data_IF_771902616172
#
_entry.id   IF_771902616172
#
_cell.length_a   1.000
_cell.length_b   1.000
_cell.length_c   1.000
_cell.angle_alpha   90.00
_cell.angle_beta   90.00
_cell.angle_gamma   90.00
#
_symmetry.space_group_name_H-M   'P 1'
#
loop_
_entity.id
_entity.type
_entity.pdbx_description
1 polymer ?
#
# COMPACT_ATOMS: atom_id res chain seq x y z
N UNK A 1 28.42 28.23 3.54
CA UNK A 1 27.30 28.12 2.71
C UNK A 1 27.66 27.04 1.38
N UNK A 2 27.76 25.98 1.57
CA UNK A 2 28.42 24.99 0.36
C UNK A 2 28.02 25.29 -1.10
N UNK A 3 28.33 25.77 -1.97
CA UNK A 3 28.63 25.72 -3.43
C UNK A 3 27.88 24.79 -4.26
N UNK A 4 27.20 23.49 -3.71
CA UNK A 4 26.55 22.40 -4.26
C UNK A 4 25.34 22.38 -3.97
N UNK A 5 24.46 23.06 -3.60
CA UNK A 5 23.05 22.95 -3.07
C UNK A 5 21.84 23.32 -4.56
N UNK A 6 21.45 22.07 -4.57
CA UNK A 6 20.34 21.90 -5.79
C UNK A 6 19.18 22.69 -5.77
N UNK A 7 18.87 23.39 -6.95
CA UNK A 7 17.73 23.90 -6.87
C UNK A 7 16.44 24.43 -6.12
N UNK A 8 16.34 22.76 -6.16
CA UNK A 8 14.72 21.94 -5.46
C UNK A 8 15.46 22.46 -4.18
N UNK A 9 16.98 21.68 -3.45
CA UNK A 9 17.16 22.44 -2.25
C UNK A 9 16.91 23.48 -1.25
N UNK A 10 17.74 24.99 -2.21
CA UNK A 10 17.19 26.04 -2.76
C UNK A 10 15.27 26.67 -1.84
N UNK A 11 14.78 26.28 -3.27
CA UNK A 11 13.35 26.31 -2.91
C UNK A 11 12.92 25.58 -1.70
N UNK A 12 12.78 24.34 -1.17
CA UNK A 12 12.91 23.88 -0.42
C UNK A 12 12.86 24.87 0.91
N UNK A 13 14.10 25.21 1.06
CA UNK A 13 14.31 26.43 2.48
C UNK A 13 13.51 27.95 2.20
N UNK A 14 13.40 27.91 0.94
CA UNK A 14 12.40 29.63 1.09
C UNK A 14 10.65 29.29 1.42
N UNK A 15 10.63 27.35 1.10
CA UNK A 15 8.98 27.36 1.60
C UNK A 15 8.97 27.26 2.91
N UNK A 16 10.41 26.82 3.53
CA UNK A 16 10.07 26.44 4.76
C UNK A 16 10.37 27.81 5.83
N UNK A 17 11.31 28.95 5.06
CA UNK A 17 11.51 30.30 5.57
C UNK A 17 10.30 31.25 5.26
N UNK A 18 9.39 31.06 4.25
CA UNK A 18 7.64 31.73 3.94
C UNK A 18 6.89 32.10 5.46
N UNK A 19 6.64 33.21 5.27
CA UNK A 19 5.67 33.45 6.65
C UNK A 19 4.64 32.53 6.41
N UNK A 20 3.89 32.14 5.54
CA UNK A 20 2.65 31.65 5.39
C UNK A 20 2.80 29.97 4.64
N UNK A 21 3.75 29.83 4.14
CA UNK A 21 3.67 28.05 3.60
C UNK A 21 4.93 27.46 5.15
N UNK A 22 5.89 28.19 5.44
CA UNK A 22 6.64 27.58 6.92
C UNK A 22 5.96 26.84 7.65
N UNK A 23 4.74 27.64 8.06
CA UNK A 23 4.04 26.63 9.25
C UNK A 23 3.59 25.19 9.10
N UNK A 24 2.47 25.22 7.88
CA UNK A 24 1.98 24.54 7.15
C UNK A 24 2.92 23.76 6.76
N UNK A 25 4.15 23.73 6.27
CA UNK A 25 5.51 22.64 6.38
C UNK A 25 5.19 21.90 7.64
N UNK A 26 5.72 22.65 8.48
CA UNK A 26 6.09 22.21 10.03
C UNK A 26 4.78 21.69 10.33
N UNK A 27 3.70 21.59 10.29
CA UNK A 27 2.72 20.88 10.73
C UNK A 27 2.97 19.51 9.93
N UNK A 28 2.69 19.25 8.50
CA UNK A 28 3.46 18.43 7.54
C UNK A 28 4.41 17.18 8.23
N UNK A 29 5.12 18.31 8.38
CA UNK A 29 6.42 17.59 9.20
C UNK A 29 6.16 16.96 10.71
N UNK A 30 5.24 17.65 11.23
CA UNK A 30 5.01 16.64 12.74
C UNK A 30 4.48 15.30 12.70
N UNK A 31 3.39 15.65 11.43
CA UNK A 31 2.51 14.31 11.14
C UNK A 31 3.19 13.14 10.66
N UNK A 32 4.26 12.91 9.56
CA UNK A 32 5.09 12.16 8.88
C UNK A 32 6.43 12.27 8.97
N UNK A 33 6.80 13.21 9.44
CA UNK A 33 8.28 13.12 10.15
C UNK A 33 9.02 14.06 8.54
N UNK A 34 10.08 15.06 9.65
CA UNK A 34 10.54 15.83 8.53
C UNK A 34 11.11 15.43 7.06
N UNK A 35 11.88 14.05 7.27
CA UNK A 35 12.38 13.55 6.06
C UNK A 35 11.32 12.82 4.67
N UNK A 36 10.13 13.19 5.56
CA UNK A 36 8.72 12.84 4.47
C UNK A 36 8.21 13.96 4.18
N UNK A 37 8.27 15.03 4.89
CA UNK A 37 7.67 15.83 4.61
C UNK A 37 8.29 17.27 3.59
N UNK A 38 9.92 16.85 3.37
CA UNK A 38 11.05 17.52 2.77
C UNK A 38 10.57 16.46 1.15
N UNK A 39 10.87 15.43 0.95
CA UNK A 39 10.18 14.90 -0.20
C UNK A 39 9.06 14.79 -0.50
N UNK A 40 7.60 15.40 -0.36
CA UNK A 40 6.88 15.44 -0.74
C UNK A 40 6.93 17.23 -1.26
N UNK A 41 7.78 18.10 -0.81
CA UNK A 41 7.94 19.28 -1.02
C UNK A 41 8.84 19.28 -2.46
N UNK A 42 9.70 18.50 -3.02
CA UNK A 42 10.54 17.94 -3.80
C UNK A 42 9.16 17.64 -5.26
N UNK A 43 8.45 17.17 -4.82
CA UNK A 43 7.27 16.14 -5.58
C UNK A 43 6.82 17.35 -6.23
N UNK A 44 6.08 18.26 -5.15
CA UNK A 44 5.49 19.90 -5.97
C UNK A 44 6.56 20.67 -6.66
N UNK A 45 7.52 20.69 -6.34
CA UNK A 45 8.85 21.43 -6.71
C UNK A 45 8.50 20.73 -8.77
N UNK A 46 8.82 19.06 -8.70
CA UNK A 46 8.86 18.65 -9.63
C UNK A 46 7.74 19.37 -10.49
N UNK A 47 6.38 19.06 -9.85
CA UNK A 47 5.34 19.28 -10.72
C UNK A 47 5.32 20.52 -11.38
N UNK A 48 5.32 21.42 -10.23
CA UNK A 48 5.75 22.84 -10.55
C UNK A 48 6.35 22.92 -12.20
N UNK A 49 7.59 22.62 -12.12
CA UNK A 49 8.48 22.67 -12.86
C UNK A 49 7.98 22.03 -14.42
N UNK A 50 7.46 20.85 -14.36
CA UNK A 50 6.60 19.62 -15.67
C UNK A 50 5.65 20.70 -16.14
N UNK A 51 5.24 22.00 -15.19
CA UNK A 51 3.68 22.33 -15.53
C UNK A 51 4.47 24.27 -16.68
N UNK A 52 5.85 24.24 -16.34
CA UNK A 52 6.38 25.31 -16.75
C UNK A 52 6.41 26.25 -15.99
N UNK A 53 5.61 26.33 -14.59
CA UNK A 53 5.16 27.26 -13.75
C UNK A 53 6.45 28.02 -12.74
N UNK A 54 6.73 29.36 -13.03
CA UNK A 54 7.55 30.26 -11.77
C UNK A 54 7.93 29.56 -10.83
N UNK A 55 8.22 28.59 -10.09
CA UNK A 55 8.80 28.37 -8.73
C UNK A 55 9.09 29.21 -7.93
N UNK A 56 9.58 30.64 -8.12
CA UNK A 56 9.84 31.64 -7.36
C UNK A 56 8.65 32.61 -6.79
N UNK A 57 7.33 32.58 -7.53
CA UNK A 57 5.71 33.26 -7.40
C UNK A 57 5.88 32.89 -6.22
N UNK A 58 5.12 33.72 -5.78
CA UNK A 58 4.78 34.38 -4.48
C UNK A 58 3.81 32.93 -4.32
N UNK A 59 2.63 32.99 -5.21
CA UNK A 59 1.10 32.06 -5.70
C UNK A 59 1.97 30.93 -5.80
N UNK A 60 2.97 29.87 -6.10
CA UNK A 60 3.21 29.01 -6.22
C UNK A 60 3.96 28.26 -4.52
N UNK A 61 4.36 29.54 -3.89
CA UNK A 61 5.18 29.11 -2.27
C UNK A 61 3.38 28.92 -1.57
N UNK A 62 2.72 30.08 -1.80
CA UNK A 62 1.31 29.43 -1.31
C UNK A 62 0.62 28.16 -1.05
N UNK A 63 0.64 27.86 -2.67
CA UNK A 63 -0.18 26.56 -2.64
C UNK A 63 0.60 25.48 -1.97
N UNK A 64 2.45 25.37 -2.61
CA UNK A 64 2.91 24.80 -1.64
C UNK A 64 2.93 23.95 -0.03
N UNK A 65 2.53 25.85 0.40
CA UNK A 65 2.10 25.72 1.75
C UNK A 65 0.40 25.13 1.97
N UNK A 66 -0.32 25.42 0.66
CA UNK A 66 -1.76 24.24 0.86
C UNK A 66 -1.84 22.83 0.67
N UNK A 67 -0.85 22.59 -0.51
CA UNK A 67 -0.80 21.16 -0.56
C UNK A 67 -0.09 20.65 1.10
N UNK A 68 0.65 20.82 1.65
CA UNK A 68 1.27 20.25 3.05
C UNK A 68 -0.02 20.20 3.69
N UNK A 69 -1.07 20.92 3.60
CA UNK A 69 -2.50 21.02 4.49
C UNK A 69 -2.77 19.81 4.11
N UNK A 70 -3.20 20.01 2.68
CA UNK A 70 -4.03 18.75 1.73
C UNK A 70 -3.35 17.38 2.37
N UNK A 71 -1.92 17.25 2.10
CA UNK A 71 -1.44 15.65 1.93
C UNK A 71 -1.28 15.76 3.72
N UNK A 72 -1.24 16.28 4.69
CA UNK A 72 -1.35 16.18 5.84
C UNK A 72 -2.94 15.55 6.06
N UNK A 73 -3.80 16.32 5.78
CA UNK A 73 -5.41 15.73 6.19
C UNK A 73 -5.62 14.11 5.45
N UNK A 74 -4.67 14.42 4.56
CA UNK A 74 -4.70 13.24 3.35
C UNK A 74 -4.07 11.55 3.86
N UNK A 75 -3.18 12.24 4.34
CA UNK A 75 -2.71 10.99 5.68
C UNK A 75 -2.94 10.44 6.39
N UNK A 76 -3.52 11.67 7.23
CA UNK A 76 -4.14 11.30 8.63
C UNK A 76 -5.46 10.41 8.32
N UNK A 77 -6.26 11.02 7.56
CA UNK A 77 -7.48 9.95 7.79
C UNK A 77 -7.33 8.89 6.91
N UNK A 78 -6.08 8.66 5.93
CA UNK A 78 -5.56 7.40 6.01
C UNK A 78 -5.57 6.67 7.10
N UNK A 79 -4.85 6.74 7.67
CA UNK A 79 -3.59 6.10 9.05
C UNK A 79 -4.73 5.82 10.36
N UNK A 80 -5.75 6.83 9.86
CA UNK A 80 -6.89 6.86 11.13
C UNK A 80 -8.06 5.52 10.67
N UNK A 81 -7.79 5.24 9.38
CA UNK A 81 -8.61 4.15 8.86
C UNK A 81 -7.84 2.90 9.17
N UNK A 82 -6.84 2.97 8.62
CA UNK A 82 -5.55 1.77 9.08
C UNK A 82 -5.19 1.12 10.34
N UNK A 83 -5.94 2.12 11.14
CA UNK A 83 -5.63 2.14 12.89
C UNK A 83 -6.68 1.49 13.34
N UNK A 84 -7.79 1.56 12.36
CA UNK A 84 -9.06 1.18 13.41
C UNK A 84 -9.54 0.21 12.75
N UNK A 85 -8.45 -0.41 11.66
CA UNK A 85 -8.51 -2.14 11.32
C UNK A 85 -7.94 -3.31 12.68
N UNK A 86 -6.58 -2.29 13.65
CA UNK A 86 -5.99 -3.29 14.21
C UNK A 86 -6.87 -3.75 15.07
N UNK A 87 -7.64 -3.05 15.65
CA UNK A 87 -8.93 -3.46 16.92
C UNK A 87 -9.79 -4.80 16.50
N UNK A 88 -9.91 -4.30 15.26
CA UNK A 88 -10.91 -5.60 14.20
C UNK A 88 -10.28 -7.17 14.16
N UNK A 89 -8.96 -7.34 13.69
CA UNK A 89 -7.85 -8.01 13.98
C UNK A 89 -8.01 -8.78 14.54
N UNK A 90 -7.64 -7.92 16.17
CA UNK A 90 -7.49 -8.26 17.77
C UNK A 90 -8.70 -9.18 18.23
N UNK A 91 -9.98 -8.27 17.71
CA UNK A 91 -11.61 -8.79 17.83
C UNK A 91 -11.90 -10.19 16.92
N UNK A 92 -10.70 -11.15 15.84
CA UNK A 92 -11.07 -11.26 15.40
C UNK A 92 -12.91 -10.90 14.14
N UNK A 93 -13.23 -9.78 14.26
CA UNK A 93 -13.91 -9.55 13.47
C UNK A 93 -13.92 -9.23 11.86
N UNK A 94 -12.30 -9.15 11.55
CA UNK A 94 -11.62 -9.20 9.96
C UNK A 94 -12.40 -10.79 9.40
N UNK A 95 -11.93 -11.76 10.74
CA UNK A 95 -11.84 -13.20 10.07
C UNK A 95 -13.06 -13.89 10.14
N UNK A 96 -14.20 -13.16 10.85
CA UNK A 96 -15.69 -13.43 11.16
C UNK A 96 -16.16 -12.89 9.75
N UNK A 97 -15.76 -11.41 9.32
CA UNK A 97 -16.31 -10.97 8.23
C UNK A 97 -15.77 -11.80 6.85
N UNK A 98 -14.15 -12.45 6.94
CA UNK A 98 -14.61 -13.04 5.59
C UNK A 98 -14.98 -14.40 5.34
N UNK A 99 -15.04 -15.02 6.68
CA UNK A 99 -16.00 -16.80 6.78
C UNK A 99 -17.22 -16.23 6.21
N UNK A 100 -17.62 -15.05 6.38
CA UNK A 100 -19.03 -14.64 6.31
C UNK A 100 -19.49 -14.56 5.34
N UNK A 101 -18.21 -13.98 4.28
CA UNK A 101 -18.18 -13.94 2.48
C UNK A 101 -17.31 -13.85 2.19
N UNK A 102 -16.41 -15.34 2.03
CA UNK A 102 -16.07 -15.91 1.12
C UNK A 102 -16.73 -16.46 -0.50
N UNK A 103 -16.12 -15.93 -1.37
CA UNK A 103 -16.46 -16.27 -2.87
C UNK A 103 -16.66 -17.94 -3.06
N UNK A 104 -17.70 -18.23 -3.73
CA UNK A 104 -17.62 -19.98 -4.30
C UNK A 104 -16.58 -20.18 -5.11
N UNK A 105 -15.78 -21.45 -4.29
CA UNK A 105 -14.30 -21.87 -4.84
C UNK A 105 -14.02 -21.87 -6.53
N UNK A 106 -15.62 -22.06 -7.09
CA UNK A 106 -15.90 -22.49 -8.26
C UNK A 106 -15.19 -20.89 -9.57
N UNK A 107 -16.07 -20.05 -8.12
CA UNK A 107 -15.48 -18.59 -9.38
C UNK A 107 -14.34 -18.52 -9.26
N UNK A 108 -13.00 -18.61 -8.64
CA UNK A 108 -11.97 -18.73 -8.81
C UNK A 108 -10.90 -20.00 -8.79
N UNK A 109 -11.58 -21.18 -9.55
CA UNK A 109 -10.74 -22.34 -9.27
C UNK A 109 -11.10 -22.72 -10.63
N UNK A 110 -10.31 -22.60 -11.50
CA UNK A 110 -10.35 -23.92 -12.68
C UNK A 110 -9.65 -25.31 -12.60
N UNK A 111 -10.85 -25.82 -12.98
CA UNK A 111 -10.11 -27.59 -12.65
C UNK A 111 -8.84 -28.30 -12.41
N UNK A 112 -9.17 -28.59 -10.78
CA UNK A 112 -8.13 -29.07 -10.22
C UNK A 112 -7.57 -30.45 -11.17
N UNK A 113 -5.91 -30.06 -11.57
CA UNK A 113 -5.34 -31.51 -11.78
C UNK A 113 -5.13 -32.26 -10.67
N UNK A 114 -5.74 -33.43 -10.94
CA UNK A 114 -5.52 -34.80 -9.81
C UNK A 114 -4.18 -34.80 -9.51
N UNK A 115 -3.98 -34.89 -8.35
CA UNK A 115 -2.38 -35.00 -7.98
C UNK A 115 -1.88 -33.77 -7.37
N UNK A 116 -2.39 -32.56 -7.65
CA UNK A 116 -1.90 -31.49 -6.97
C UNK A 116 -1.76 -31.13 -6.01
N UNK A 117 -0.86 -30.87 -4.68
CA UNK A 117 -0.70 -30.16 -3.32
C UNK A 117 -1.88 -29.23 -3.41
N UNK A 118 -1.73 -29.22 -1.49
CA UNK A 118 -2.14 -28.75 -0.68
C UNK A 118 -2.24 -26.86 -1.46
N UNK A 119 -0.64 -27.02 -1.30
CA UNK A 119 -0.23 -25.84 -1.51
C UNK A 119 -0.24 -25.07 -3.00
N UNK A 120 -0.39 -25.64 -3.96
CA UNK A 120 -0.33 -25.57 -5.07
C UNK A 120 -1.71 -25.29 -5.43
N UNK A 121 -2.77 -26.03 -5.05
CA UNK A 121 -4.15 -25.94 -5.01
C UNK A 121 -4.24 -24.28 -4.29
N UNK A 122 -3.86 -23.86 -3.10
CA UNK A 122 -4.21 -22.32 -2.85
C UNK A 122 -3.71 -21.34 -3.60
N UNK A 123 -2.03 -22.10 -4.36
CA UNK A 123 -1.34 -20.74 -5.15
C UNK A 123 -2.08 -20.54 -6.74
N UNK A 124 -2.77 -21.87 -7.16
CA UNK A 124 -3.59 -21.77 -8.14
C UNK A 124 -4.89 -21.06 -8.14
N UNK A 125 -5.81 -20.86 -7.06
CA UNK A 125 -6.87 -20.37 -6.82
C UNK A 125 -6.86 -19.05 -6.59
N UNK A 126 -5.10 -18.71 -5.76
CA UNK A 126 -5.05 -16.94 -5.56
C UNK A 126 -4.53 -16.46 -6.99
N UNK A 127 -3.64 -17.55 -7.62
CA UNK A 127 -3.34 -16.34 -9.18
C UNK A 127 -5.04 -16.56 -10.11
N UNK A 128 -5.83 -17.15 -10.31
CA UNK A 128 -6.81 -17.09 -10.56
C UNK A 128 -7.74 -15.78 -10.19
N UNK A 129 -7.97 -15.45 -8.61
CA UNK A 129 -8.57 -14.37 -8.02
C UNK A 129 -7.95 -13.53 -8.45
N UNK A 130 -6.58 -13.10 -8.61
CA UNK A 130 -5.57 -11.87 -8.81
C UNK A 130 -5.62 -11.54 -9.90
N UNK A 131 -5.93 -12.25 -11.10
CA UNK A 131 -5.78 -12.09 -12.51
C UNK A 131 -7.24 -12.05 -13.18
N UNK A 132 -8.26 -12.14 -12.25
CA UNK A 132 -9.26 -12.41 -12.86
C UNK A 132 -9.33 -12.80 -14.04
N UNK A 133 -10.29 -12.49 -15.31
CA UNK A 133 -10.15 -13.17 -16.54
C UNK A 133 -8.95 -12.57 -17.48
N UNK A 134 -8.15 -11.47 -16.64
CA UNK A 134 -6.89 -11.43 -17.72
C UNK A 134 -5.52 -12.47 -17.39
N UNK A 135 -6.26 -13.30 -17.67
CA UNK A 135 -5.07 -14.56 -18.29
C UNK A 135 -3.74 -14.55 -19.08
N UNK A 136 -2.90 -13.72 -19.34
CA UNK A 136 -1.77 -13.65 -20.48
C UNK A 136 -1.22 -12.97 -18.63
N UNK A 137 -1.77 -12.45 -17.61
CA UNK A 137 -0.77 -12.47 -15.99
C UNK A 137 -0.40 -13.92 -15.34
N UNK A 138 -0.92 -14.84 -15.51
CA UNK A 138 -1.29 -16.14 -14.40
C UNK A 138 0.11 -16.46 -14.24
N UNK A 139 0.48 -16.60 -15.49
CA UNK A 139 2.07 -17.22 -15.19
C UNK A 139 3.14 -16.15 -14.34
N UNK A 140 2.96 -14.96 -14.65
CA UNK A 140 4.16 -14.11 -13.88
C UNK A 140 3.65 -13.86 -12.42
N UNK A 141 2.42 -14.01 -12.21
CA UNK A 141 1.35 -13.97 -11.30
C UNK A 141 1.25 -15.30 -10.17
N UNK A 142 1.57 -17.03 -10.86
CA UNK A 142 2.03 -17.72 -10.07
C UNK A 142 3.40 -18.00 -9.73
N UNK A 143 4.24 -17.71 -10.54
CA UNK A 143 5.66 -18.01 -10.19
C UNK A 143 6.12 -16.68 -8.97
N UNK A 144 5.61 -15.88 -8.98
CA UNK A 144 5.75 -14.69 -8.36
C UNK A 144 4.92 -15.32 -6.89
N UNK A 145 3.80 -15.99 -7.02
CA UNK A 145 3.46 -16.41 -5.35
C UNK A 145 3.78 -17.44 -4.81
N UNK A 146 4.59 -18.34 -5.60
CA UNK A 146 5.58 -19.54 -5.45
C UNK A 146 7.29 -19.13 -4.83
N UNK A 147 7.47 -18.07 -5.37
CA UNK A 147 9.09 -17.27 -4.99
C UNK A 147 8.45 -17.41 -3.30
N UNK A 148 7.19 -16.48 -2.92
CA UNK A 148 6.49 -15.60 -1.78
C UNK A 148 6.57 -16.75 -0.83
N UNK A 149 5.87 -17.95 -1.45
CA UNK A 149 5.07 -18.97 -0.36
C UNK A 149 5.92 -20.21 -0.87
N UNK A 150 6.70 -20.48 -0.47
CA UNK A 150 7.89 -21.76 -0.84
C UNK A 150 7.25 -22.99 -0.43
N UNK A 151 7.68 -24.18 -0.70
CA UNK A 151 7.47 -25.64 -0.11
C UNK A 151 7.50 -25.49 1.13
N UNK A 152 8.67 -25.25 1.41
CA UNK A 152 9.27 -25.38 2.75
C UNK A 152 9.98 -23.84 3.36
N UNK A 153 9.72 -23.50 4.45
CA UNK A 153 10.16 -22.26 5.42
C UNK A 153 9.23 -21.34 5.27
N UNK A 154 9.83 -19.78 5.23
CA UNK A 154 8.71 -18.77 5.46
C UNK A 154 9.24 -18.05 4.05
N UNK A 155 10.07 -18.16 3.11
CA UNK A 155 10.16 -17.53 1.57
C UNK A 155 11.00 -15.99 1.96
N UNK A 156 11.18 -15.33 1.37
CA UNK A 156 11.87 -14.46 0.79
C UNK A 156 11.79 -13.32 1.84
N UNK A 157 10.80 -13.27 2.34
CA UNK A 157 9.55 -11.92 3.29
C UNK A 157 9.62 -12.46 4.75
N UNK A 158 10.03 -13.71 5.10
CA UNK A 158 9.30 -14.22 6.04
C UNK A 158 7.74 -14.21 6.16
N UNK A 159 7.15 -14.51 7.26
CA UNK A 159 5.89 -14.95 7.09
C UNK A 159 4.95 -14.06 7.28
N UNK A 160 4.84 -13.12 7.37
CA UNK A 160 4.23 -11.48 6.72
C UNK A 160 5.32 -10.27 6.19
N UNK A 161 5.67 -10.61 4.61
CA UNK A 161 5.98 -9.59 3.68
C UNK A 161 7.42 -8.40 4.28
N UNK A 162 8.11 -9.39 5.98
CA UNK A 162 9.22 -8.54 6.22
C UNK A 162 8.91 -7.54 7.27
N UNK A 163 9.55 -6.19 7.31
CA UNK A 163 9.35 -5.43 8.20
C UNK A 163 9.29 -3.79 7.46
N UNK A 164 9.85 -4.05 6.56
CA UNK A 164 9.35 -2.68 5.62
C UNK A 164 9.09 -2.85 4.37
N UNK A 165 8.59 -1.80 3.62
CA UNK A 165 7.73 -1.86 2.33
C UNK A 165 8.84 -2.75 0.61
N UNK A 166 10.23 -2.93 1.29
CA UNK A 166 10.56 -3.41 0.07
C UNK A 166 10.56 -5.19 -0.63
N UNK A 167 9.22 -5.98 0.15
CA UNK A 167 9.03 -6.70 -0.49
C UNK A 167 7.74 -6.55 -1.42
N UNK A 168 6.65 -5.37 -0.65
CA UNK A 168 5.83 -5.25 -1.36
C UNK A 168 5.92 -4.47 -2.73
N UNK A 169 7.22 -3.33 -2.34
CA UNK A 169 7.54 -2.72 -4.11
C UNK A 169 8.12 -4.08 -5.19
N UNK A 170 9.18 -5.11 -4.73
CA UNK A 170 9.37 -5.85 -5.65
C UNK A 170 8.04 -6.35 -5.98
N UNK A 171 7.16 -7.06 -5.05
CA UNK A 171 5.60 -7.40 -5.34
C UNK A 171 4.74 -6.66 -6.69
N UNK A 172 4.91 -5.67 -6.17
CA UNK A 172 4.44 -4.54 -6.98
C UNK A 172 4.98 -4.16 -8.52
N UNK A 173 5.94 -4.27 -8.97
CA UNK A 173 6.80 -3.97 -9.59
C UNK A 173 6.90 -5.24 -11.03
N UNK A 174 6.61 -6.41 -10.54
CA UNK A 174 6.48 -7.75 -10.93
C UNK A 174 4.96 -7.51 -11.73
N UNK A 175 3.74 -7.08 -10.95
CA UNK A 175 2.49 -7.73 -11.15
C UNK A 175 2.43 -6.21 -11.71
N UNK A 176 3.26 -4.91 -12.40
CA UNK A 176 2.82 -3.47 -12.91
C UNK A 176 4.10 -2.92 -13.02
N UNK A 177 4.95 -3.46 -14.23
CA UNK A 177 6.02 -3.17 -14.14
C UNK A 177 6.12 -1.99 -14.78
N UNK A 178 5.30 -1.14 -15.48
CA UNK A 178 4.91 0.08 -16.44
C UNK A 178 4.71 1.07 -15.93
N UNK A 179 4.75 0.92 -14.35
CA UNK A 179 3.86 2.17 -13.45
C UNK A 179 4.81 3.45 -13.63
N UNK A 180 3.98 4.72 -13.72
CA UNK A 180 4.73 6.12 -13.21
C UNK A 180 5.62 6.04 -12.19
N UNK A 181 6.37 6.86 -11.55
CA UNK A 181 7.56 6.61 -10.35
C UNK A 181 6.41 7.33 -9.18
N UNK A 182 6.18 8.14 -9.37
CA UNK A 182 5.13 9.22 -8.61
C UNK A 182 3.98 10.04 -8.63
N UNK A 183 2.92 10.15 -8.41
CA UNK A 183 1.83 10.75 -8.36
C UNK A 183 1.94 12.06 -7.27
N UNK A 184 1.16 12.81 -7.42
CA UNK A 184 0.75 14.20 -6.85
C UNK A 184 -0.84 14.38 -6.88
N UNK A 185 -1.04 14.71 -5.76
CA UNK A 185 -2.96 15.19 -5.75
C UNK A 185 -2.74 16.43 -6.90
N UNK A 186 -3.76 16.52 -7.95
CA UNK A 186 -4.03 17.53 -8.78
C UNK A 186 -4.71 18.48 -8.08
N UNK A 187 -4.35 19.96 -8.10
CA UNK A 187 -5.01 21.09 -8.07
C UNK A 187 -6.31 21.03 -8.00
N UNK A 188 -7.02 20.60 -9.25
CA UNK A 188 -8.21 20.52 -9.46
C UNK A 188 -9.01 19.59 -9.61
N UNK A 189 -8.58 18.48 -8.89
CA UNK A 189 -9.39 17.65 -8.48
C UNK A 189 -8.44 17.18 -6.85
N UNK A 190 -10.01 17.77 -5.99
CA UNK A 190 -9.88 16.99 -4.09
C UNK A 190 -9.84 15.69 -4.13
N UNK A 191 -8.76 14.93 -5.11
CA UNK A 191 -8.63 13.77 -4.35
C UNK A 191 -8.46 13.45 -3.40
N UNK A 192 -8.92 12.46 -2.67
CA UNK A 192 -9.12 12.29 -1.54
C UNK A 192 -7.95 11.08 -0.75
N UNK A 193 -6.82 10.79 -1.98
CA UNK A 193 -5.70 9.83 -1.42
C UNK A 193 -4.29 10.83 -1.50
N UNK A 194 -3.79 10.59 -0.82
CA UNK A 194 -2.53 11.51 -0.48
C UNK A 194 -1.77 10.71 -1.76
N UNK A 195 -0.37 11.48 -1.71
CA UNK A 195 0.95 11.52 -2.86
C UNK A 195 1.05 10.29 -2.28
N UNK A 196 1.97 9.79 -3.34
CA UNK A 196 2.93 8.62 -3.16
C UNK A 196 4.14 8.52 -2.22
N UNK A 197 4.29 9.52 -2.17
CA UNK A 197 5.42 9.76 -0.80
C UNK A 197 4.69 9.87 0.90
N UNK A 198 2.94 10.56 0.57
CA UNK A 198 2.58 9.86 1.78
C UNK A 198 2.09 8.37 1.84
N UNK A 199 1.62 8.27 1.16
CA UNK A 199 1.15 6.54 0.61
C UNK A 199 2.27 5.96 0.89
N UNK A 200 3.41 5.93 0.82
CA UNK A 200 4.63 5.23 0.81
C UNK A 200 5.03 5.20 2.52
N UNK A 201 5.33 6.24 2.92
CA UNK A 201 4.99 6.58 4.75
C UNK A 201 4.05 5.96 5.45
N UNK A 202 2.43 5.75 4.81
CA UNK A 202 1.65 4.91 5.61
C UNK A 202 1.95 3.71 5.51
N UNK A 203 2.00 3.07 4.52
CA UNK A 203 2.48 1.66 4.60
C UNK A 203 3.53 1.38 5.45
N UNK A 204 5.13 2.08 5.20
CA UNK A 204 6.05 1.54 6.04
C UNK A 204 5.68 1.68 7.77
N UNK A 205 5.18 2.86 7.93
CA UNK A 205 4.44 2.94 9.05
C UNK A 205 3.65 1.80 9.91
N UNK A 206 3.07 1.41 8.61
CA UNK A 206 1.99 -0.15 8.98
C UNK A 206 3.05 -1.03 8.98
N UNK A 207 3.99 -1.64 8.56
CA UNK A 207 4.74 -2.65 8.54
C UNK A 207 5.40 -2.37 9.97
N UNK A 208 5.56 -0.93 10.56
CA UNK A 208 6.41 -1.00 11.65
C UNK A 208 5.35 -1.05 12.99
N UNK A 209 4.25 -0.77 12.85
CA UNK A 209 3.21 -1.00 13.68
C UNK A 209 3.02 -2.57 13.93
N UNK A 210 2.66 -3.47 12.75
CA UNK A 210 2.59 -4.78 12.83
C UNK A 210 4.06 -5.51 13.06
N UNK A 211 5.24 -4.96 13.04
CA UNK A 211 6.23 -5.69 13.06
C UNK A 211 6.44 -6.50 14.16
N UNK A 212 6.11 -6.57 15.23
CA UNK A 212 5.99 -6.84 16.57
C UNK A 212 5.73 -8.18 16.74
N UNK A 213 6.60 -8.82 17.02
CA UNK A 213 6.69 -10.45 16.88
C UNK A 213 5.83 -11.59 17.81
N UNK A 214 5.33 -10.77 19.03
CA UNK A 214 4.71 -11.41 20.39
C UNK A 214 3.46 -11.66 20.24
N UNK A 215 2.96 -11.32 18.68
CA UNK A 215 1.33 -11.62 18.65
C UNK A 215 1.20 -12.50 17.05
N UNK A 216 1.81 -13.28 16.84
CA UNK A 216 1.48 -14.30 15.42
C UNK A 216 1.07 -15.37 15.59
N UNK A 217 -0.13 -15.78 15.45
CA UNK A 217 -1.01 -16.83 15.47
C UNK A 217 -0.04 -18.04 14.89
N UNK A 218 -0.01 -19.36 15.55
CA UNK A 218 0.68 -20.42 14.75
C UNK A 218 -0.12 -20.94 13.56
N UNK A 219 0.69 -21.77 12.74
CA UNK A 219 0.15 -21.74 10.91
C UNK A 219 -1.32 -22.56 11.57
N UNK A 220 -1.96 -22.37 10.31
CA UNK A 220 -3.35 -22.97 10.72
C UNK A 220 -4.08 -22.40 11.66
N UNK A 221 -4.03 -21.73 12.07
CA UNK A 221 -4.40 -20.97 13.10
C UNK A 221 -6.09 -19.78 12.00
N UNK A 222 -7.26 -19.71 11.90
CA UNK A 222 -8.16 -18.89 11.61
C UNK A 222 -7.41 -17.08 11.31
N UNK A 223 -6.71 -16.71 12.73
CA UNK A 223 -6.44 -15.36 12.74
C UNK A 223 -5.99 -15.19 11.60
N UNK A 224 -5.46 -15.38 10.72
CA UNK A 224 -4.15 -15.37 9.37
C UNK A 224 -5.36 -15.20 8.40
N UNK A 225 -6.84 -15.11 8.48
CA UNK A 225 -7.27 -14.49 7.73
C UNK A 225 -7.83 -13.34 8.25
N UNK A 226 -7.84 -12.64 9.28
CA UNK A 226 -8.22 -11.65 9.74
C UNK A 226 -6.82 -10.52 9.44
N UNK A 227 -5.73 -11.06 9.53
CA UNK A 227 -4.33 -10.49 9.09
C UNK A 227 -4.25 -10.02 7.66
N UNK A 228 -4.53 -11.52 7.26
CA UNK A 228 -4.38 -10.96 5.60
C UNK A 228 -5.28 -9.71 5.04
N UNK A 229 -7.02 -9.51 5.69
CA UNK A 229 -7.44 -9.24 5.45
C UNK A 229 -7.20 -7.45 6.00
N UNK A 230 -5.96 -7.42 6.54
CA UNK A 230 -5.66 -6.00 7.04
C UNK A 230 -4.87 -5.18 6.28
N UNK A 231 -4.08 -6.15 5.82
CA UNK A 231 -2.92 -6.09 5.11
C UNK A 231 -3.56 -5.59 4.07
N UNK A 232 -4.09 -6.39 3.05
CA UNK A 232 -5.08 -6.18 1.73
C UNK A 232 -5.83 -4.79 1.78
N UNK A 233 -6.54 -4.54 2.61
CA UNK A 233 -7.40 -3.39 3.12
C UNK A 233 -6.31 -2.34 3.52
N UNK A 234 -5.07 -2.40 3.80
CA UNK A 234 -3.97 -0.94 4.36
C UNK A 234 -3.61 -0.70 3.32
N UNK A 235 -3.50 -1.84 2.57
CA UNK A 235 -1.89 -1.16 1.49
C UNK A 235 -3.01 -0.44 0.34
N UNK A 236 -3.73 -1.14 0.20
CA UNK A 236 -4.91 -0.64 -0.86
C UNK A 236 -5.25 1.01 -0.65
N UNK A 237 -5.68 0.81 0.79
CA UNK A 237 -6.16 2.57 1.50
C UNK A 237 -4.71 3.31 1.36
N UNK A 238 -3.76 2.80 1.61
CA UNK A 238 -2.68 3.57 1.72
C UNK A 238 -2.08 4.66 0.44
N UNK A 239 -2.25 3.63 -1.10
CA UNK A 239 -1.94 4.24 -1.92
C UNK A 239 -0.54 4.75 -2.37
N UNK A 240 0.12 3.75 -1.85
CA UNK A 240 1.71 4.04 -2.11
C UNK A 240 2.31 4.02 -3.40
N UNK A 241 1.65 3.27 -4.25
CA UNK A 241 2.30 3.21 -5.60
C UNK A 241 1.39 3.87 -6.62
N UNK A 242 1.74 4.34 -7.75
CA UNK A 242 0.37 5.54 -8.64
C UNK A 242 -0.74 4.73 -9.20
N UNK A 243 -0.47 3.12 -9.58
CA UNK A 243 -1.35 2.82 -10.10
C UNK A 243 -1.10 0.94 -9.93
N UNK A 244 -2.08 0.43 -9.57
CA UNK A 244 -1.81 -0.98 -9.66
C UNK A 244 -2.02 -1.61 -7.95
N UNK A 245 -2.27 -0.77 -6.90
CA UNK A 245 -2.47 -0.52 -5.35
C UNK A 245 -3.34 -2.08 -4.98
N UNK A 246 -4.34 -2.12 -5.49
CA UNK A 246 -5.40 -3.55 -5.84
C UNK A 246 -4.68 -4.79 -5.99
N UNK A 247 -4.00 -4.75 -6.73
CA UNK A 247 -2.97 -6.07 -6.99
C UNK A 247 -2.09 -5.91 -6.35
N UNK A 248 -1.45 -4.90 -6.06
CA UNK A 248 -0.24 -5.28 -4.66
C UNK A 248 -1.06 -5.85 -3.43
N UNK A 249 -1.89 -5.31 -2.78
CA UNK A 249 -2.63 -5.53 -1.84
C UNK A 249 -3.47 -6.99 -1.99
N UNK A 250 -3.78 -7.48 -3.30
CA UNK A 250 -4.46 -9.00 -3.21
C UNK A 250 -3.23 -9.89 -3.08
N UNK A 251 -2.06 -9.59 -3.95
CA UNK A 251 -0.96 -10.36 -3.97
C UNK A 251 -0.44 -10.53 -2.07
N UNK A 252 -0.49 -9.67 -1.88
CA UNK A 252 0.01 -9.19 -0.16
C UNK A 252 -0.59 -10.23 0.83
N UNK A 253 -2.43 -10.25 0.55
CA UNK A 253 -3.26 -10.83 0.98
C UNK A 253 -2.90 -12.62 0.95
N UNK A 254 -2.50 -12.83 -0.92
CA UNK A 254 -2.52 -14.18 -0.69
C UNK A 254 -1.54 -14.92 -0.13
N UNK A 255 0.08 -13.90 0.04
CA UNK A 255 0.74 -14.97 0.56
C UNK A 255 0.43 -15.18 1.48
N UNK A 256 0.17 -14.09 2.49
CA UNK A 256 -0.15 -13.85 4.05
C UNK A 256 -1.05 -15.17 4.46
N UNK A 257 -1.98 -14.82 3.59
CA UNK A 257 -3.23 -16.05 4.09
C UNK A 257 -2.76 -17.20 3.94
N UNK A 258 -2.33 -17.59 2.83
CA UNK A 258 -1.49 -19.29 2.14
C UNK A 258 -0.53 -19.67 3.59
N UNK A 259 0.24 -18.86 3.12
CA UNK A 259 1.63 -19.09 4.69
C UNK A 259 0.63 -19.60 5.69
N UNK A 260 0.16 -18.52 6.29
CA UNK A 260 -0.53 -18.52 7.50
C UNK A 260 -1.94 -19.83 7.35
N UNK A 261 -2.54 -19.65 7.31
CA UNK A 261 -3.46 -20.86 6.54
C UNK A 261 -2.74 -22.28 6.32
N UNK A 262 -2.20 -22.41 5.07
CA UNK A 262 -2.28 -22.94 4.05
C UNK A 262 -2.96 -23.33 2.83
N UNK A 263 -4.22 -22.90 2.78
CA UNK A 263 -5.49 -22.82 1.69
C UNK A 263 -5.48 -21.03 1.47
N UNK A 264 -6.57 -21.01 0.80
CA UNK A 264 -7.08 -19.71 0.26
C UNK A 264 -8.10 -19.48 0.17
N UNK A 265 -9.08 -18.17 0.37
CA UNK A 265 -10.16 -18.15 0.23
C UNK A 265 -9.89 -16.32 0.10
N UNK A 266 -10.98 -16.37 -1.14
CA UNK A 266 -11.11 -14.81 -1.54
C UNK A 266 -12.36 -14.27 -1.15
N UNK A 267 -12.09 -13.29 -0.39
CA UNK A 267 -13.53 -12.29 -0.01
C UNK A 267 -14.33 -11.86 -1.19
N UNK A 268 -15.67 -11.53 -1.10
CA UNK A 268 -16.58 -11.55 -2.21
C UNK A 268 -16.18 -9.75 -2.28
N UNK A 269 -16.88 -9.19 -3.61
CA UNK A 269 -16.55 -8.12 -4.43
C UNK A 269 -16.95 -6.82 -3.34
N UNK A 270 -18.14 -7.03 -2.91
CA UNK A 270 -18.68 -6.56 -1.73
C UNK A 270 -17.93 -5.98 -0.53
N UNK A 271 -17.08 -7.03 -0.31
CA UNK A 271 -16.52 -6.75 1.06
C UNK A 271 -15.05 -6.12 0.87
N UNK A 272 -14.42 -6.59 -0.57
CA UNK A 272 -13.25 -5.83 -1.17
C UNK A 272 -13.37 -4.43 -0.98
N UNK A 273 -14.42 -4.09 -1.75
CA UNK A 273 -15.01 -2.70 -1.87
C UNK A 273 -15.69 -1.71 -0.44
N UNK A 274 -15.78 -2.26 0.17
CA UNK A 274 -15.70 -1.80 1.81
C UNK A 274 -14.86 -1.89 2.47
N UNK A 275 -13.80 -2.41 2.25
CA UNK A 275 -12.83 -2.26 3.08
C UNK A 275 -11.58 -1.40 2.53
N UNK A 276 -11.83 -0.95 1.29
CA UNK A 276 -10.88 -0.17 0.47
C UNK A 276 -11.33 1.15 0.67
N UNK A 277 -12.82 1.32 0.75
CA UNK A 277 -13.03 2.94 0.84
C UNK A 277 -12.34 3.72 -0.04
N UNK A 278 -12.64 3.45 -0.79
CA UNK A 278 -12.65 4.30 -2.48
C UNK A 278 -14.13 4.65 -2.85
N UNK A 279 -13.93 5.90 -2.15
CA UNK A 279 -15.27 6.70 -2.38
C UNK A 279 -14.90 8.30 -2.71
#
# INVERSE_FOLDING_TARGET
MGLFTSDKVKWRRSIRDDRTAGPKFERLARSVGRPTAKKFLELVYDKAKSNKMDVNSSIIKDFAGDFCDWEREAVEARWQYITSLIPRVQSDELTRLLNDNVRDPNDYQTGGAGGATVRERAIDKATHWLCGDYAPARPAAKALLEQYIPAHGDGPAGPSLGRNMDHLKRIHQRLAPNVAPERMVYFAQRTAYPSTVGGRYLVERMFQTVSNPVGRPAVGNDRWKGIAMFYMAAIVTAQAFTDANKRAGHAAYAIILIKGLGDFHAPTVRVENALFQMG
#
